data_IF_144981032878
#
_entry.id   IF_144981032878
#
_cell.length_a   1.000
_cell.length_b   1.000
_cell.length_c   1.000
_cell.angle_alpha   90.00
_cell.angle_beta   90.00
_cell.angle_gamma   90.00
#
_symmetry.space_group_name_H-M   'P 1'
#
loop_
_entity.id
_entity.type
_entity.pdbx_description
1 polymer ?
#
# COMPACT_ATOMS: atom_id res chain seq x y z
N UNK A 1 -0.57 1.41 -13.01
CA UNK A 1 -0.54 0.85 -11.58
C UNK A 1 -2.25 0.75 -11.01
N UNK A 2 -2.07 -0.35 -10.10
CA UNK A 2 -3.41 -0.58 -9.81
C UNK A 2 -3.59 0.81 -8.64
N UNK A 3 -4.74 1.37 -8.64
CA UNK A 3 -4.77 2.70 -7.46
C UNK A 3 -5.31 2.72 -6.01
N UNK A 4 -4.53 1.14 -5.86
CA UNK A 4 -4.15 0.60 -4.21
C UNK A 4 -2.61 1.25 -4.25
N UNK A 5 -2.74 0.32 -5.31
CA UNK A 5 -0.84 0.73 -4.89
C UNK A 5 -0.08 2.47 -5.08
N UNK A 6 -0.57 3.16 -5.95
CA UNK A 6 -0.53 4.55 -6.20
C UNK A 6 -1.13 5.27 -4.98
N UNK A 7 -1.76 5.06 -3.95
CA UNK A 7 -2.35 5.88 -2.43
C UNK A 7 -1.41 5.47 -1.69
N UNK A 8 -1.35 3.51 -1.27
CA UNK A 8 -0.32 3.06 -0.48
C UNK A 8 1.33 4.21 -0.94
N UNK A 9 1.89 4.10 -2.02
CA UNK A 9 3.01 5.04 -2.45
C UNK A 9 2.53 6.67 -1.80
N UNK A 10 1.67 7.14 -1.86
CA UNK A 10 1.45 8.79 -1.44
C UNK A 10 1.38 8.47 0.15
N UNK A 11 0.92 7.44 0.93
CA UNK A 11 1.15 7.39 2.69
C UNK A 11 2.34 6.82 2.45
N UNK A 12 3.40 6.33 2.06
CA UNK A 12 4.57 6.58 2.41
C UNK A 12 5.37 7.78 2.16
N UNK A 13 5.13 8.43 1.01
CA UNK A 13 5.34 10.05 1.20
C UNK A 13 5.27 10.64 1.81
N UNK A 14 4.32 10.23 2.56
CA UNK A 14 3.78 11.27 3.70
C UNK A 14 4.32 11.23 4.67
N UNK A 15 4.30 9.64 5.21
CA UNK A 15 4.77 9.48 6.64
C UNK A 15 5.69 9.92 7.48
N UNK A 16 6.76 10.24 6.21
CA UNK A 16 8.31 10.90 6.49
C UNK A 16 9.51 10.32 6.73
N UNK A 17 8.86 8.66 6.82
CA UNK A 17 10.17 7.85 7.25
C UNK A 17 10.87 7.22 5.99
N UNK A 18 11.83 7.01 6.13
CA UNK A 18 12.59 6.69 5.26
C UNK A 18 11.84 4.99 4.89
N UNK A 19 12.53 4.62 3.80
CA UNK A 19 11.80 3.45 3.02
C UNK A 19 12.94 2.09 4.14
N UNK A 20 13.79 2.90 4.49
CA UNK A 20 14.82 1.36 4.90
C UNK A 20 14.01 1.62 6.71
N UNK A 21 13.68 2.50 7.51
CA UNK A 21 12.70 2.59 8.76
C UNK A 21 11.58 1.74 8.86
N UNK A 22 10.88 2.15 7.39
CA UNK A 22 9.46 1.40 7.20
C UNK A 22 9.63 -0.38 6.95
N UNK A 23 11.17 -0.68 5.71
CA UNK A 23 11.00 -1.90 5.91
C UNK A 23 11.84 -2.58 7.27
N UNK A 24 12.71 -2.22 8.26
CA UNK A 24 13.12 -2.93 9.58
C UNK A 24 11.91 -3.18 10.55
N UNK A 25 10.48 -1.88 10.23
CA UNK A 25 9.30 -2.32 11.29
C UNK A 25 8.11 -3.06 10.63
N UNK A 26 8.18 -3.42 9.52
CA UNK A 26 7.14 -4.28 8.51
C UNK A 26 7.88 -5.48 8.45
N UNK A 27 9.20 -5.56 8.29
CA UNK A 27 10.17 -6.68 7.76
C UNK A 27 10.13 -7.20 6.09
N UNK A 28 9.54 -6.19 5.55
CA UNK A 28 9.14 -5.74 3.66
C UNK A 28 10.90 -5.67 3.44
N UNK A 29 10.96 -6.49 2.42
CA UNK A 29 12.65 -6.12 1.80
C UNK A 29 12.69 -4.63 0.89
N UNK A 30 13.72 -4.06 0.96
CA UNK A 30 13.75 -2.75 0.51
C UNK A 30 13.63 -2.89 -0.91
N UNK A 31 14.27 -3.85 -1.70
CA UNK A 31 14.30 -3.58 -3.07
C UNK A 31 12.70 -4.04 -3.17
N UNK A 32 12.08 -4.64 -2.66
CA UNK A 32 10.32 -4.79 -2.62
C UNK A 32 9.73 -3.17 -2.69
N UNK A 33 9.87 -2.72 -1.38
CA UNK A 33 9.96 -1.10 -1.74
C UNK A 33 10.12 -0.11 -2.33
N UNK A 34 11.31 -0.09 -2.84
CA UNK A 34 11.71 0.45 -4.16
C UNK A 34 10.63 0.21 -5.59
N UNK A 35 10.42 -1.14 -5.88
CA UNK A 35 9.65 -1.34 -6.89
C UNK A 35 8.47 -0.82 -6.86
N UNK A 36 7.72 -0.81 -6.00
CA UNK A 36 6.63 -0.07 -5.46
C UNK A 36 6.59 1.09 -5.80
N UNK A 37 7.43 1.70 -5.20
CA UNK A 37 7.57 3.24 -5.35
C UNK A 37 8.25 3.81 -6.78
N UNK A 38 8.91 2.55 -7.18
CA UNK A 38 9.11 3.34 -8.38
C UNK A 38 7.64 3.08 -9.89
N UNK A 39 6.70 2.12 -9.45
CA UNK A 39 5.67 2.11 -10.03
C UNK A 39 5.94 1.04 -10.80
N UNK A 40 7.28 -0.32 -10.37
CA UNK A 40 7.80 -1.18 -11.30
C UNK A 40 7.28 -2.77 -10.89
N UNK A 41 6.52 -2.80 -9.51
CA UNK A 41 6.06 -4.34 -8.83
C UNK A 41 4.69 -4.15 -8.70
N UNK A 42 4.33 -5.34 -8.58
CA UNK A 42 3.09 -6.06 -7.84
C UNK A 42 3.73 -5.84 -6.22
N UNK A 43 2.55 -6.34 -5.55
CA UNK A 43 2.82 -6.69 -3.75
C UNK A 43 2.07 -7.80 -3.83
N UNK A 44 1.83 -9.25 -2.95
CA UNK A 44 1.31 -9.57 -1.89
C UNK A 44 0.29 -8.93 -1.55
N UNK A 45 -0.93 -9.19 -0.72
CA UNK A 45 -2.08 -8.85 -0.19
C UNK A 45 -1.26 -9.05 1.39
N UNK A 46 -0.86 -9.95 1.82
CA UNK A 46 -0.03 -10.25 3.00
C UNK A 46 0.73 -8.82 2.92
N UNK A 47 1.76 -8.35 2.31
CA UNK A 47 2.85 -6.99 2.15
C UNK A 47 1.82 -5.91 2.30
N UNK A 48 0.97 -5.83 1.28
CA UNK A 48 0.18 -4.62 1.31
C UNK A 48 -1.17 -4.24 3.10
N UNK A 49 -1.18 -5.68 3.67
CA UNK A 49 -1.73 -5.41 5.08
C UNK A 49 -0.69 -4.64 5.64
N UNK A 50 0.39 -6.09 5.94
CA UNK A 50 1.34 -5.01 6.87
C UNK A 50 1.51 -3.98 7.41
N UNK A 51 1.88 -3.37 5.69
CA UNK A 51 2.14 -1.65 5.23
C UNK A 51 1.22 -0.96 5.72
N UNK A 52 -0.12 -1.19 5.20
CA UNK A 52 -1.43 -0.54 5.52
C UNK A 52 -1.14 -0.18 7.27
N UNK A 53 -1.15 -1.44 7.69
CA UNK A 53 -1.38 -1.63 9.83
C UNK A 53 -0.34 -0.71 10.05
N UNK A 54 1.05 -0.58 9.37
CA UNK A 54 2.18 0.20 9.83
C UNK A 54 2.14 2.09 9.59
N UNK A 55 1.54 1.96 8.50
CA UNK A 55 1.23 3.23 8.07
C UNK A 55 -0.54 3.71 9.02
N UNK A 56 -1.03 3.05 9.66
CA UNK A 56 -2.43 3.66 10.19
C UNK A 56 -3.45 3.09 9.22
N UNK A 57 -3.42 2.63 8.26
CA UNK A 57 -4.27 2.52 6.72
C UNK A 57 -5.60 1.34 7.55
N UNK A 58 -6.50 1.72 6.76
CA UNK A 58 -7.57 0.57 6.82
C UNK A 58 -8.26 0.12 5.44
N UNK A 59 -7.90 -1.15 5.47
CA UNK A 59 -8.70 -2.19 3.98
C UNK A 59 -10.00 -2.29 4.33
N UNK A 60 -10.91 -1.77 3.70
CA UNK A 60 -12.40 -1.95 3.74
C UNK A 60 -12.99 -2.42 2.68
N UNK A 61 -12.92 -3.43 2.51
CA UNK A 61 -14.41 -4.22 1.38
C UNK A 61 -15.67 -4.08 1.84
N UNK A 62 -16.15 -3.39 0.70
CA UNK A 62 -17.42 -3.30 0.44
C UNK A 62 -18.63 -3.31 -0.94
N UNK A 63 -19.64 -3.74 -0.52
CA UNK A 63 -20.42 -4.31 -1.67
C UNK A 63 -20.33 -3.14 -2.92
N UNK A 64 -20.00 -3.25 -4.14
CA UNK A 64 -20.44 -2.19 -4.85
C UNK A 64 -21.66 -1.64 -4.61
N UNK A 65 -22.57 -0.26 -4.99
CA UNK A 65 -23.61 -0.23 -5.03
C UNK A 65 -24.28 -0.06 -6.38
N UNK A 66 -25.43 -1.25 -6.44
CA UNK A 66 -25.84 -1.62 -7.43
C UNK A 66 -26.67 -0.05 -7.75
N UNK A 67 -26.50 0.13 -9.18
CA UNK A 67 -26.87 1.20 -9.93
C UNK A 67 -28.38 1.12 -10.24
N UNK A 68 -29.46 1.42 -9.49
CA UNK A 68 -31.06 1.15 -9.71
C UNK A 68 -31.14 1.64 -11.20
N UNK A 69 -31.13 0.94 -12.44
CA UNK A 69 -31.81 0.99 -13.39
C UNK A 69 -33.53 1.45 -13.19
N UNK A 70 -33.10 3.32 -13.93
CA UNK A 70 -34.74 3.31 -14.09
C UNK A 70 -35.06 2.87 -15.22
#
# INVERSE_FOLDING_TARGET
>A
MSRILDEIRKQIERSAESRYAISKATGIDQAQLSRVMNGRGGMSIDVLERLANHLGLEVVIRPKRKRKRR
#
